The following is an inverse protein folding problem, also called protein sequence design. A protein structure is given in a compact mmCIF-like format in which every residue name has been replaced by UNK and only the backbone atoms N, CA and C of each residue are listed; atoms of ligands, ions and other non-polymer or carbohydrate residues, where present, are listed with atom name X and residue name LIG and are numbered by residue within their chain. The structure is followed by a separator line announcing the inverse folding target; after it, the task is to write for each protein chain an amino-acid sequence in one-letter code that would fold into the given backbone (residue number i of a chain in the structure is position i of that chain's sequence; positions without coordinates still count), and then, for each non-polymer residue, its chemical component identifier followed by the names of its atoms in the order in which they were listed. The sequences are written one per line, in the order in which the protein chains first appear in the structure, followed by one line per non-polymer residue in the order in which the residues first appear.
data_IF_578510189329
#
_entry.id   IF_578510189329
#
_cell.length_a   1.000
_cell.length_b   1.000
_cell.length_c   1.000
_cell.angle_alpha   90.00
_cell.angle_beta   90.00
_cell.angle_gamma   90.00
#
_symmetry.space_group_name_H-M   'P 1'
#
loop_
_entity.id
_entity.type
_entity.pdbx_description
1 polymer ?
#
# COMPACT_ATOMS: atom_id res chain seq x y z
N UNK A 1 -4.90 24.53 -3.99
CA UNK A 1 -3.86 23.53 -5.33
C UNK A 1 -3.15 22.65 -4.21
N UNK A 2 -3.12 21.91 -3.49
CA UNK A 2 -1.84 20.57 -2.42
C UNK A 2 -1.40 20.21 -3.14
N UNK A 3 -0.26 20.68 -3.34
CA UNK A 3 1.02 20.29 -3.85
C UNK A 3 0.40 17.97 -3.88
N UNK A 4 0.81 17.86 -5.40
CA UNK A 4 0.80 16.57 -6.15
C UNK A 4 2.54 16.14 -5.88
N UNK A 5 3.38 16.96 -5.77
CA UNK A 5 4.74 16.38 -5.22
C UNK A 5 5.02 16.62 -3.88
N UNK A 6 5.59 15.60 -3.16
CA UNK A 6 6.66 15.01 -3.89
C UNK A 6 6.89 13.73 -2.33
N UNK A 7 6.09 13.45 -1.80
CA UNK A 7 6.47 12.53 -0.74
C UNK A 7 5.55 10.89 -1.03
N UNK A 8 6.21 10.30 -1.45
CA UNK A 8 5.66 8.76 -1.71
C UNK A 8 5.05 8.69 -0.30
N UNK A 9 3.60 7.79 -0.50
CA UNK A 9 2.62 7.67 0.36
C UNK A 9 3.85 6.64 1.78
N UNK A 10 4.66 5.95 0.81
CA UNK A 10 5.67 4.96 1.93
C UNK A 10 6.92 5.67 2.51
N UNK A 11 7.22 7.23 2.24
CA UNK A 11 7.88 7.84 3.01
C UNK A 11 7.10 8.63 4.01
N UNK A 12 5.97 9.21 3.84
CA UNK A 12 5.08 9.92 4.37
C UNK A 12 4.45 9.30 5.64
N UNK A 13 5.32 9.37 6.82
CA UNK A 13 5.22 8.89 7.92
C UNK A 13 3.65 9.33 9.09
N UNK A 14 3.34 10.47 8.84
CA UNK A 14 2.15 11.32 8.68
C UNK A 14 1.19 11.02 7.97
N UNK A 15 1.12 10.04 7.19
CA UNK A 15 -0.21 9.37 6.40
C UNK A 15 -1.27 9.05 7.17
N UNK A 16 -2.72 9.67 7.09
CA UNK A 16 -3.80 9.01 7.95
C UNK A 16 -4.03 7.75 7.40
N UNK A 17 -4.48 7.05 7.78
CA UNK A 17 -5.13 5.97 8.09
C UNK A 17 -6.34 5.69 6.40
N UNK A 18 -6.53 6.60 6.83
CA UNK A 18 -7.97 6.52 5.17
C UNK A 18 -6.78 6.63 4.23
N UNK A 19 -5.94 7.78 4.18
CA UNK A 19 -5.28 8.04 2.83
C UNK A 19 -4.36 6.45 2.58
N UNK A 20 -3.70 5.98 3.29
CA UNK A 20 -2.92 4.30 3.28
C UNK A 20 -3.94 3.24 3.19
N UNK A 21 -5.60 3.79 3.29
CA UNK A 21 -6.03 2.03 3.18
C UNK A 21 -6.59 2.81 1.61
N UNK A 22 -6.44 4.09 1.42
CA UNK A 22 -6.89 4.45 -0.33
C UNK A 22 -5.85 4.22 -1.04
N UNK A 23 -4.37 4.52 -0.62
CA UNK A 23 -3.14 3.73 -1.74
C UNK A 23 -3.20 2.60 -1.42
N UNK A 24 -3.51 1.62 -0.52
CA UNK A 24 -3.43 0.22 -0.52
C UNK A 24 -4.42 -0.35 -1.36
N UNK A 25 -5.81 0.19 -1.52
CA UNK A 25 -6.64 0.14 -2.35
C UNK A 25 -6.55 -0.35 -3.79
N UNK A 26 -5.46 0.91 -4.17
CA UNK A 26 -5.08 1.42 -5.55
C UNK A 26 -3.68 0.35 -5.77
N UNK A 27 -3.07 0.11 -4.93
CA UNK A 27 -2.22 -1.21 -5.58
C UNK A 27 -2.01 -2.57 -5.53
N UNK A 28 -3.02 -2.76 -4.73
CA UNK A 28 -3.74 -3.91 -5.09
C UNK A 28 -4.57 -4.00 -5.99
N UNK A 29 -5.48 -3.04 -6.50
CA UNK A 29 -6.16 -3.17 -7.61
C UNK A 29 -5.39 -3.02 -8.89
N UNK A 30 -4.22 -2.44 -9.21
CA UNK A 30 -3.32 -2.28 -10.22
C UNK A 30 -2.97 -3.74 -10.51
N UNK A 31 -2.10 -4.18 -9.26
CA UNK A 31 -1.67 -5.65 -8.81
C UNK A 31 -2.62 -6.67 -9.45
N UNK A 32 -3.52 -7.09 -9.08
CA UNK A 32 -4.45 -7.69 -9.66
C UNK A 32 -5.53 -7.41 -11.06
N UNK A 33 -5.13 -6.20 -11.33
CA UNK A 33 -5.42 -5.96 -12.67
C UNK A 33 -4.10 -6.48 -13.87
N UNK A 34 -2.64 -6.19 -13.20
CA UNK A 34 -1.86 -6.41 -13.84
C UNK A 34 -1.89 -8.03 -14.15
N UNK A 35 -2.08 -8.36 -12.38
CA UNK A 35 -1.67 -10.11 -12.64
C UNK A 35 -2.35 -10.47 -13.60
N UNK A 36 -3.72 -10.80 -13.75
CA UNK A 36 -5.23 -10.82 -14.98
C UNK A 36 -4.52 -10.90 -16.19
N UNK A 37 -3.80 -9.43 -16.69
CA UNK A 37 -3.24 -9.58 -17.96
C UNK A 37 -2.20 -10.29 -18.50
N UNK A 38 -1.20 -10.50 -17.32
CA UNK A 38 -0.38 -11.83 -17.35
C UNK A 38 -0.81 -12.81 -17.26
N UNK A 39 -1.58 -13.36 -16.96
CA UNK A 39 -2.39 -14.67 -17.08
C UNK A 39 -2.83 -14.95 -18.41
N UNK A 40 -2.94 -13.63 -19.36
CA UNK A 40 -3.93 -14.09 -20.46
C UNK A 40 -2.71 -14.31 -21.29
N UNK A 41 -1.47 -13.32 -21.19
CA UNK A 41 -0.11 -13.62 -21.96
C UNK A 41 0.32 -15.02 -21.75
N UNK A 42 0.32 -15.91 -20.78
CA UNK A 42 0.67 -15.82 -20.30
C UNK A 42 0.53 -17.93 -21.07
N UNK A 43 -1.48 -17.79 -21.41
CA UNK A 43 -1.82 -19.01 -22.60
C UNK A 43 -1.32 -18.93 -23.94
N UNK A 44 -0.64 -18.14 -24.40
CA UNK A 44 0.37 -18.05 -25.26
C UNK A 44 1.64 -19.30 -25.48
N UNK A 45 1.72 -19.87 -26.78
CA UNK A 45 3.02 -20.80 -26.90
C UNK A 45 4.02 -19.86 -26.43
N UNK A 46 4.93 -19.74 -25.35
CA UNK A 46 6.12 -18.51 -25.07
C UNK A 46 7.35 -19.43 -25.43
N UNK A 47 8.31 -18.89 -26.35
CA UNK A 47 9.45 -19.11 -26.08
C UNK A 47 10.55 -19.08 -24.57
N UNK A 48 11.26 -19.69 -24.54
CA UNK A 48 12.35 -19.41 -23.53
C UNK A 48 12.51 -18.31 -22.90
N UNK A 49 12.85 -17.06 -23.69
CA UNK A 49 12.32 -15.53 -23.54
C UNK A 49 11.52 -15.30 -22.76
N UNK A 50 10.18 -15.67 -23.42
CA UNK A 50 8.75 -14.85 -23.35
C UNK A 50 8.56 -15.48 -21.36
N UNK A 51 9.19 -16.84 -21.24
CA UNK A 51 9.27 -17.48 -19.86
C UNK A 51 9.68 -16.31 -18.86
N UNK A 52 11.23 -15.73 -18.84
CA UNK A 52 12.20 -14.90 -17.91
C UNK A 52 11.38 -13.91 -17.68
N UNK A 53 10.56 -13.07 -18.76
CA UNK A 53 10.33 -11.79 -19.36
C UNK A 53 8.99 -11.36 -18.54
N UNK A 54 8.04 -13.47 -18.53
CA UNK A 54 7.03 -13.25 -17.91
C UNK A 54 7.10 -13.32 -16.16
N UNK A 55 8.25 -13.99 -15.95
CA UNK A 55 8.69 -14.36 -14.30
C UNK A 55 9.00 -12.85 -13.70
N UNK A 56 9.96 -11.82 -14.49
CA UNK A 56 10.24 -10.78 -13.94
C UNK A 56 8.95 -10.16 -14.02
N UNK A 57 7.81 -10.14 -14.59
CA UNK A 57 6.76 -9.45 -14.74
C UNK A 57 5.60 -10.07 -13.22
N UNK A 58 6.06 -11.18 -13.13
CA UNK A 58 5.35 -11.40 -12.03
C UNK A 58 5.83 -11.29 -10.52
N UNK A 59 7.13 -11.46 -10.87
CA UNK A 59 8.21 -10.56 -9.38
C UNK A 59 7.61 -9.13 -9.86
N UNK A 60 7.63 -8.28 -10.20
CA UNK A 60 6.63 -7.02 -10.71
C UNK A 60 5.21 -6.87 -9.69
N UNK A 61 4.15 -8.10 -10.53
CA UNK A 61 3.35 -8.05 -9.22
C UNK A 61 3.78 -8.30 -7.81
N UNK A 62 4.32 -9.13 -7.21
CA UNK A 62 4.48 -9.46 -6.26
C UNK A 62 5.05 -8.22 -5.31
N UNK A 63 5.61 -7.41 -6.04
CA UNK A 63 6.09 -5.97 -5.51
C UNK A 63 5.00 -5.00 -5.14
N UNK A 64 3.91 -4.71 -6.21
CA UNK A 64 2.82 -4.30 -6.21
C UNK A 64 2.10 -4.28 -4.75
N UNK A 65 1.57 -6.07 -4.38
CA UNK A 65 1.07 -6.21 -3.28
C UNK A 65 1.87 -6.05 -2.16
N UNK A 66 3.20 -6.27 -2.06
CA UNK A 66 3.97 -5.97 -1.01
C UNK A 66 3.75 -4.15 -0.76
N UNK A 67 3.64 -3.36 -1.87
CA UNK A 67 3.47 -2.10 -1.30
C UNK A 67 2.12 -1.87 -0.44
N UNK A 68 0.85 -2.64 -1.39
CA UNK A 68 -0.31 -2.39 -1.15
C UNK A 68 -0.42 -2.82 0.92
N UNK A 69 0.42 -4.05 0.69
CA UNK A 69 0.31 -4.75 2.29
C UNK A 69 0.77 -3.80 3.59
N UNK A 70 1.80 -3.23 3.24
CA UNK A 70 3.12 -2.54 3.64
C UNK A 70 1.92 -1.18 4.01
N UNK A 71 1.39 -0.83 3.25
CA UNK A 71 0.07 0.30 3.28
C UNK A 71 -0.92 0.31 4.40
N UNK A 72 -1.57 -0.84 4.32
CA UNK A 72 -2.63 -1.63 5.26
C UNK A 72 -1.92 -1.73 6.71
N UNK A 73 -0.53 -2.44 6.66
CA UNK A 73 -0.44 -2.51 8.15
C UNK A 73 -0.07 -1.23 8.92
N UNK A 74 0.72 -0.15 8.33
CA UNK A 74 0.68 0.96 8.89
C UNK A 74 -0.69 1.89 9.30
N UNK A 75 -2.00 1.34 8.55
CA UNK A 75 -3.31 2.01 8.42
C UNK A 75 -3.43 1.61 10.15
N UNK A 76 -3.44 0.64 9.91
CA UNK A 76 -3.57 -0.43 11.40
C UNK A 76 -2.79 0.15 12.76
N UNK A 77 -1.34 0.35 12.36
CA UNK A 77 -0.80 0.43 13.54
C UNK A 77 -1.48 2.41 13.86
N UNK A 78 -1.85 3.25 13.08
CA UNK A 78 -2.78 4.20 13.32
C UNK A 78 -3.74 4.22 14.15
N UNK A 79 -4.91 3.12 13.56
CA UNK A 79 -6.42 3.31 14.17
C UNK A 79 -6.00 2.55 15.64
N UNK A 80 -4.95 1.76 15.55
CA UNK A 80 -4.71 1.07 17.21
C UNK A 80 -3.97 1.79 18.02
N UNK A 81 -3.22 3.21 17.64
CA UNK A 81 -2.30 3.54 18.79
C UNK A 81 -3.01 5.00 18.68
N UNK A 82 -3.76 5.61 17.62
CA UNK A 82 -4.51 7.03 17.65
C UNK A 82 -5.89 6.84 18.70
N UNK A 83 -6.15 5.66 19.00
CA UNK A 83 -7.46 5.58 19.63
C UNK A 83 -8.16 6.73 20.89
N UNK A 84 -8.48 7.19 20.27
CA UNK A 84 -9.46 8.63 21.66
C UNK A 84 -8.53 8.29 23.43
N UNK A 85 -8.34 6.93 23.95
CA UNK A 85 -8.27 6.78 25.02
C UNK A 85 -7.04 7.13 25.56
N UNK A 86 -6.10 7.78 25.04
CA UNK A 86 -4.50 8.44 25.18
C UNK A 86 -4.62 9.70 25.24
N UNK A 87 -5.72 10.42 24.66
CA UNK A 87 -5.84 12.18 24.48
C UNK A 87 -6.64 12.72 25.97
N UNK A 88 -7.07 12.01 26.89
CA UNK A 88 -7.64 12.35 27.79
C UNK A 88 -7.16 12.32 29.32
N UNK A 89 -5.44 11.53 28.83
CA UNK A 89 -4.90 11.48 30.29
C UNK A 89 -3.97 12.54 29.96
N UNK A 90 -3.74 13.31 28.93
CA UNK A 90 -2.72 14.57 28.88
C UNK A 90 -3.68 16.01 29.31
N UNK A 91 -4.54 15.93 29.39
CA UNK A 91 -5.46 16.94 29.45
C UNK A 91 -6.19 17.65 30.95
N UNK A 92 -5.29 16.80 32.04
CA UNK A 92 -5.96 16.83 33.24
C UNK A 92 -5.36 18.03 34.02
N UNK A 93 -5.66 19.13 34.43
CA UNK A 93 -5.23 20.15 35.37
C UNK A 93 -4.86 19.32 36.56
N UNK A 94 -4.10 19.23 36.93
CA UNK A 94 -3.30 19.34 38.42
C UNK A 94 -3.51 20.61 39.33
N UNK A 95 -4.10 21.09 39.48
CA UNK A 95 -4.96 21.57 40.34
C UNK A 95 -4.46 21.62 41.87
N UNK A 96 -3.75 22.53 42.56
CA UNK A 96 -3.70 22.35 43.72
C UNK A 96 -3.21 24.33 43.88
#
# INVERSE_FOLDING_TARGET
MKDINDYWILDDDDASAERLLNEATEWLAYAQGTARLLAEVAHEEADDADHRDLSLAIGGVAALVAVGQHCVQRAHVQVMFESPLHREAEGMPHGH
#
